data_IF_708619258118
#
_entry.id   IF_708619258118
#
_cell.length_a   1.000
_cell.length_b   1.000
_cell.length_c   1.000
_cell.angle_alpha   90.00
_cell.angle_beta   90.00
_cell.angle_gamma   90.00
#
_symmetry.space_group_name_H-M   'P 1'
#
loop_
_entity.id
_entity.type
_entity.pdbx_description
1 polymer ?
#
# COMPACT_ATOMS: atom_id res chain seq x y z
N UNK A 1 5.24 -16.71 0.05
CA UNK A 1 6.23 -15.70 -0.34
C UNK A 1 7.02 -15.22 0.58
N UNK A 2 8.10 -14.92 -0.21
CA UNK A 2 9.12 -13.84 1.32
C UNK A 2 8.26 -12.84 1.86
N UNK A 3 8.46 -13.40 3.25
CA UNK A 3 7.41 -11.94 4.17
C UNK A 3 8.59 -10.44 4.26
N UNK A 4 10.03 -11.07 4.06
CA UNK A 4 10.53 -9.35 3.59
C UNK A 4 11.01 -8.88 2.56
N UNK A 5 9.69 -9.42 1.61
CA UNK A 5 9.98 -8.67 -0.11
C UNK A 5 9.48 -7.08 0.11
N UNK A 6 10.60 -6.50 -0.40
CA UNK A 6 9.95 -5.38 -0.52
C UNK A 6 8.77 -4.67 -1.54
N UNK A 7 7.56 -4.52 -0.80
CA UNK A 7 6.40 -4.68 -2.23
C UNK A 7 6.16 -3.14 -2.26
N UNK A 8 5.61 -2.42 -3.24
CA UNK A 8 4.76 -1.73 -3.72
C UNK A 8 3.82 -1.19 -4.66
N UNK A 9 2.68 -0.69 -3.47
CA UNK A 9 1.43 -0.64 -4.76
C UNK A 9 1.10 0.73 -4.93
N UNK A 10 1.24 0.77 -6.51
CA UNK A 10 1.33 2.06 -6.82
C UNK A 10 -0.24 2.75 -7.42
N UNK A 11 -0.80 3.65 -6.09
CA UNK A 11 -1.78 3.99 -6.62
C UNK A 11 -2.43 3.94 -5.07
N UNK A 12 -3.46 4.63 -4.34
CA UNK A 12 -4.37 4.71 -3.49
C UNK A 12 -5.32 4.74 -3.51
N UNK A 13 -6.32 3.48 -4.53
CA UNK A 13 -7.62 3.42 -4.55
C UNK A 13 -7.89 1.97 -3.62
N UNK A 14 -9.40 1.70 -4.04
CA UNK A 14 -10.18 0.53 -3.24
C UNK A 14 -8.76 -0.46 -3.59
N UNK A 15 -8.80 -1.02 -4.76
CA UNK A 15 -7.85 -2.32 -4.89
C UNK A 15 -6.56 -2.26 -4.21
N UNK A 16 -5.49 -0.91 -4.36
CA UNK A 16 -4.76 -0.91 -3.38
C UNK A 16 -4.27 -0.80 -2.58
N UNK A 17 -5.24 -0.06 -1.95
CA UNK A 17 -5.55 -0.24 -0.16
C UNK A 17 -5.54 -1.61 0.09
N UNK A 18 -6.53 -2.16 -0.57
CA UNK A 18 -6.64 -3.40 -0.06
C UNK A 18 -6.04 -4.43 0.18
N UNK A 19 -5.39 -4.26 -1.26
CA UNK A 19 -4.00 -5.38 -0.97
C UNK A 19 -2.78 -5.22 0.01
N UNK A 20 -2.57 -3.96 -0.10
CA UNK A 20 -1.72 -3.36 1.16
C UNK A 20 -1.76 -3.72 2.89
N UNK A 21 -3.44 -3.38 2.82
CA UNK A 21 -3.99 -4.15 4.25
C UNK A 21 -3.25 -5.82 3.94
N UNK A 22 -4.10 -6.36 3.08
CA UNK A 22 -3.81 -8.01 2.96
C UNK A 22 -2.51 -7.95 3.09
N UNK A 23 -1.57 -7.52 2.49
CA UNK A 23 0.08 -7.74 2.09
C UNK A 23 0.46 -7.55 4.31
N UNK A 24 0.16 -6.45 4.78
CA UNK A 24 0.46 -6.35 5.83
C UNK A 24 -0.27 -7.60 6.88
N UNK A 25 -1.11 -7.20 6.90
CA UNK A 25 -1.84 -8.74 7.50
C UNK A 25 -2.00 -10.41 7.34
N UNK A 26 -0.98 -10.08 6.24
CA UNK A 26 -0.03 -11.51 5.53
C UNK A 26 1.21 -11.93 6.24
N UNK A 27 1.90 -11.17 7.00
CA UNK A 27 2.66 -10.52 7.74
C UNK A 27 4.11 -9.82 7.41
N UNK A 28 4.06 -9.52 6.17
CA UNK A 28 4.88 -8.98 5.09
C UNK A 28 5.58 -7.51 5.91
N UNK A 29 6.73 -7.57 5.65
CA UNK A 29 7.07 -6.25 6.59
C UNK A 29 7.78 -5.25 5.81
N UNK A 30 7.90 -5.05 4.80
CA UNK A 30 8.08 -4.04 3.77
C UNK A 30 6.90 -3.63 2.89
N UNK A 31 6.02 -2.88 2.85
CA UNK A 31 4.87 -2.88 1.84
C UNK A 31 4.78 -1.27 1.86
N UNK A 32 5.17 -0.47 0.76
CA UNK A 32 4.91 0.58 0.62
C UNK A 32 4.05 0.90 -0.23
N UNK A 33 3.34 2.46 -0.26
CA UNK A 33 2.04 2.43 -1.12
C UNK A 33 2.59 3.61 -1.71
N UNK A 34 2.33 4.20 -3.03
CA UNK A 34 2.50 5.80 -3.85
C UNK A 34 1.00 6.45 -4.24
N UNK A 35 1.05 7.30 -3.13
CA UNK A 35 -0.31 8.08 -3.16
C UNK A 35 -0.13 9.69 -3.41
N UNK A 36 -1.14 10.43 -3.87
CA UNK A 36 -1.07 11.57 -4.26
C UNK A 36 -1.85 12.52 -3.72
N UNK A 37 -2.03 13.95 -3.35
CA UNK A 37 -2.97 14.61 -3.47
C UNK A 37 -2.95 14.17 -1.84
N UNK A 38 -4.62 14.16 -1.93
CA UNK A 38 -5.45 14.06 -0.06
C UNK A 38 -5.43 12.77 0.38
N UNK A 39 -5.20 11.84 -0.77
CA UNK A 39 -4.68 10.07 -0.47
C UNK A 39 -3.52 10.09 0.48
N UNK A 40 -2.31 10.83 -0.25
CA UNK A 40 -1.21 10.84 0.55
C UNK A 40 -1.52 11.03 1.99
N UNK A 41 -1.72 12.34 2.28
CA UNK A 41 -2.08 12.91 3.61
C UNK A 41 -2.80 12.00 4.58
N UNK A 42 -4.24 11.70 3.64
CA UNK A 42 -4.97 11.03 5.00
C UNK A 42 -4.11 9.57 5.25
N UNK A 43 -3.41 8.74 3.94
CA UNK A 43 -2.76 7.21 4.26
C UNK A 43 -1.34 7.90 5.30
N UNK A 44 -1.08 8.37 5.02
CA UNK A 44 0.46 8.97 5.96
C UNK A 44 -0.08 9.59 7.40
N UNK A 45 -1.20 9.82 7.58
CA UNK A 45 -1.78 10.43 9.35
C UNK A 45 -2.43 9.16 9.61
N UNK A 46 -3.61 8.58 8.86
CA UNK A 46 -4.36 7.81 9.43
C UNK A 46 -4.01 6.11 8.96
N UNK A 47 -3.42 5.80 8.06
CA UNK A 47 -3.17 4.48 7.33
C UNK A 47 -4.27 3.93 6.84
N UNK A 48 -4.55 2.63 6.58
CA UNK A 48 -5.79 2.30 5.88
C UNK A 48 -6.72 1.38 6.66
N UNK A 49 -7.90 2.06 6.17
CA UNK A 49 -9.22 1.23 7.14
C UNK A 49 -9.57 0.25 5.97
N UNK A 50 -9.49 -1.24 5.95
CA UNK A 50 -10.35 -2.09 5.93
C UNK A 50 -11.23 -2.62 5.99
N UNK A 51 -12.39 -2.68 6.11
CA UNK A 51 -13.26 -3.53 5.79
C UNK A 51 -13.81 -4.92 5.34
N UNK A 52 -13.65 -6.00 5.43
CA UNK A 52 -14.13 -7.37 4.82
C UNK A 52 -14.61 -8.31 5.32
N UNK A 53 -15.03 -9.81 4.55
CA UNK A 53 -15.58 -10.37 5.76
C UNK A 53 -14.90 -11.08 6.72
N UNK A 54 -13.37 -10.70 6.76
CA UNK A 54 -12.73 -11.23 8.34
C UNK A 54 -12.86 -10.07 9.22
N UNK A 55 -13.91 -9.42 9.09
CA UNK A 55 -13.88 -7.88 10.54
C UNK A 55 -12.76 -6.61 9.85
N UNK A 56 -12.93 -5.43 11.04
CA UNK A 56 -12.45 -4.53 10.38
C UNK A 56 -11.40 -4.05 11.04
N UNK A 57 -10.19 -3.71 10.28
CA UNK A 57 -8.86 -3.69 10.20
C UNK A 57 -8.66 -2.41 10.14
N UNK A 58 -7.48 -2.22 10.67
CA UNK A 58 -6.55 -0.62 10.78
C UNK A 58 -4.98 -0.98 10.68
N UNK A 59 -4.47 -0.52 9.31
CA UNK A 59 -3.07 -0.74 8.92
C UNK A 59 -2.21 0.16 8.81
N UNK A 60 -1.28 0.27 9.25
CA UNK A 60 -0.37 1.60 8.89
C UNK A 60 0.88 0.82 7.91
N UNK A 61 0.78 1.57 6.55
CA UNK A 61 2.01 0.65 5.57
C UNK A 61 3.51 1.17 5.99
N UNK A 62 4.32 0.77 5.55
CA UNK A 62 5.51 0.97 6.53
C UNK A 62 5.99 2.06 5.79
N UNK A 63 5.46 2.27 4.59
CA UNK A 63 6.29 3.93 3.79
C UNK A 63 4.62 4.21 3.07
N UNK A 64 4.35 5.29 2.76
CA UNK A 64 3.44 6.15 2.14
C UNK A 64 3.99 7.35 1.26
N UNK A 65 4.42 7.19 -0.12
CA UNK A 65 5.26 8.28 -0.80
C UNK A 65 4.06 8.91 -2.03
N UNK A 66 4.79 9.88 -2.35
CA UNK A 66 4.09 10.87 -3.35
C UNK A 66 4.85 10.93 -4.79
N UNK A 67 5.91 10.30 -4.96
CA UNK A 67 6.91 9.67 -6.08
C UNK A 67 7.93 8.46 -5.71
N UNK A 68 7.46 7.67 -6.79
CA UNK A 68 8.83 6.47 -7.01
C UNK A 68 10.12 7.17 -6.48
N UNK A 69 10.42 7.96 -6.87
CA UNK A 69 12.18 8.58 -6.37
C UNK A 69 12.52 8.02 -4.62
N UNK A 70 11.22 8.38 -4.32
CA UNK A 70 11.48 8.63 -2.39
C UNK A 70 11.40 7.14 -2.30
N UNK A 71 11.63 5.94 -3.33
CA UNK A 71 12.03 4.50 -2.68
C UNK A 71 13.13 3.92 -3.32
N UNK A 72 14.06 3.05 -2.46
CA UNK A 72 14.86 1.82 -2.90
C UNK A 72 14.04 0.77 -3.98
N UNK A 73 15.16 0.20 -4.51
CA UNK A 73 14.64 -0.93 -5.45
C UNK A 73 13.62 -2.04 -4.96
N UNK A 74 12.66 -2.24 -5.63
CA UNK A 74 11.67 -3.01 -4.75
C UNK A 74 11.60 -4.46 -5.44
N UNK A 75 11.06 -5.21 -4.76
CA UNK A 75 10.96 -6.80 -5.37
C UNK A 75 9.93 -7.04 -6.17
N UNK A 76 8.78 -6.11 -5.91
CA UNK A 76 7.84 -6.41 -6.37
C UNK A 76 7.04 -4.85 -6.35
N UNK A 77 6.26 -4.58 -7.41
CA UNK A 77 5.50 -3.74 -8.12
C UNK A 77 4.46 -3.83 -8.65
N UNK A 78 2.86 -3.42 -7.86
CA UNK A 78 1.78 -4.08 -7.95
C UNK A 78 1.34 -2.68 -8.58
N UNK A 79 0.65 -2.78 -10.01
CA UNK A 79 -0.10 -2.10 -11.33
C UNK A 79 -1.56 -2.24 -10.82
N UNK A 80 -2.17 -1.75 -9.95
CA UNK A 80 -3.65 -1.53 -10.51
C UNK A 80 -4.73 -1.17 -11.87
N UNK A 81 -5.39 -1.82 -12.12
CA UNK A 81 -5.47 -1.61 -13.73
C UNK A 81 -6.05 0.13 -14.25
N UNK A 82 -6.07 1.30 -13.20
CA UNK A 82 -6.35 1.73 -14.01
C UNK A 82 -5.46 3.26 -13.58
N UNK A 83 -4.04 2.74 -14.00
CA UNK A 83 -2.92 3.55 -13.94
C UNK A 83 -2.12 3.90 -15.71
N UNK A 84 -3.14 3.03 -15.86
CA UNK A 84 -3.00 3.82 -18.11
C UNK A 84 -4.06 4.61 -18.20
N UNK A 85 -4.19 6.36 -18.95
CA UNK A 85 -4.93 6.69 -19.21
C UNK A 85 -5.29 5.93 -20.95
#
# INVERSE_FOLDING_TARGET
>A
MNQSAKITILGAGAIGCTMAARLKLAGCTSVSIIARGENYQVLSEQGIYLQDLTGEHHIIPDRVVSHASALEPQDVILLPPNLMP
#
